data_IF_417077475377
#
_entry.id   IF_417077475377
#
_cell.length_a   1.000
_cell.length_b   1.000
_cell.length_c   1.000
_cell.angle_alpha   90.00
_cell.angle_beta   90.00
_cell.angle_gamma   90.00
#
_symmetry.space_group_name_H-M   'P 1'
#
loop_
_entity.id
_entity.type
_entity.pdbx_description
1 polymer ?
#
# COMPACT_ATOMS: atom_id res chain seq x y z
N UNK A 1 3.91 25.18 6.43
CA UNK A 1 2.75 25.30 6.02
C UNK A 1 1.89 23.98 5.73
N UNK A 2 1.48 23.28 6.06
CA UNK A 2 0.84 21.94 5.71
C UNK A 2 -0.22 21.55 4.37
N UNK A 3 0.72 20.63 4.23
CA UNK A 3 0.24 20.29 2.45
C UNK A 3 -0.55 19.18 2.97
N UNK A 4 -1.97 19.05 2.23
CA UNK A 4 -2.92 17.98 2.29
C UNK A 4 -2.87 16.92 0.72
N UNK A 5 -2.33 15.59 0.97
CA UNK A 5 -2.48 15.05 -0.09
C UNK A 5 -3.50 13.87 -0.05
N UNK A 6 -4.56 14.16 -0.98
CA UNK A 6 -6.12 13.12 -1.11
C UNK A 6 -5.86 12.23 -1.80
N UNK A 7 -6.45 10.86 -1.25
CA UNK A 7 -6.43 9.52 -1.77
C UNK A 7 -7.49 8.96 -1.76
N UNK A 8 -7.81 8.24 -2.79
CA UNK A 8 -8.89 7.67 -3.27
C UNK A 8 -9.25 5.97 -2.79
N UNK A 9 -7.93 6.18 -1.51
CA UNK A 9 -7.95 4.77 -0.88
C UNK A 9 -8.06 4.93 0.99
N UNK A 10 -7.88 3.84 1.81
CA UNK A 10 -7.38 3.79 3.12
C UNK A 10 -6.23 3.83 3.32
N UNK A 11 -4.60 4.72 3.81
CA UNK A 11 -3.39 4.28 3.59
C UNK A 11 -3.41 3.81 5.32
N UNK A 12 -2.62 2.56 5.55
CA UNK A 12 -2.98 2.46 6.95
C UNK A 12 -1.38 2.91 7.76
N UNK A 13 -0.34 1.81 7.29
CA UNK A 13 1.06 2.35 7.83
C UNK A 13 2.32 2.69 6.55
N UNK A 14 2.52 4.03 6.95
CA UNK A 14 3.66 4.63 6.12
C UNK A 14 4.93 3.75 6.13
N UNK A 15 5.68 3.61 5.19
CA UNK A 15 7.46 3.18 4.99
C UNK A 15 7.81 3.71 4.18
N UNK A 16 9.25 4.46 4.41
CA UNK A 16 9.76 5.35 3.91
C UNK A 16 11.13 5.13 3.57
N UNK A 17 11.12 4.94 2.25
CA UNK A 17 12.64 4.48 1.40
C UNK A 17 13.83 5.76 2.16
N UNK A 18 14.92 5.11 2.64
CA UNK A 18 16.03 5.82 3.17
C UNK A 18 16.91 6.64 1.88
N UNK A 19 17.11 6.32 0.84
CA UNK A 19 17.61 6.45 0.33
C UNK A 19 17.12 7.58 -0.61
N UNK A 20 15.67 7.63 -1.27
CA UNK A 20 14.69 8.14 -2.00
C UNK A 20 13.92 9.44 -1.52
N UNK A 21 13.29 9.30 -0.52
CA UNK A 21 12.57 9.35 0.66
C UNK A 21 11.09 9.22 0.40
N UNK A 22 11.24 8.09 -0.95
CA UNK A 22 10.07 7.76 -1.74
C UNK A 22 8.80 6.84 -0.08
N UNK A 23 7.76 7.03 -0.92
CA UNK A 23 6.24 6.59 0.85
C UNK A 23 5.91 5.42 0.12
N UNK A 24 6.16 4.18 0.46
CA UNK A 24 5.48 3.19 0.58
C UNK A 24 3.92 2.78 1.48
N UNK A 25 2.82 2.01 1.09
CA UNK A 25 1.76 2.55 2.16
C UNK A 25 1.07 1.56 0.95
N UNK A 26 0.77 0.56 2.51
CA UNK A 26 -0.34 -0.31 2.39
C UNK A 26 -1.73 0.46 2.70
N UNK A 27 -2.36 0.05 1.59
CA UNK A 27 -3.48 0.35 1.41
C UNK A 27 -4.78 -0.76 1.83
N UNK A 28 -6.01 -0.76 2.63
CA UNK A 28 -7.10 -0.85 2.97
C UNK A 28 -8.11 -0.96 2.15
N UNK A 29 -8.85 -0.81 0.62
CA UNK A 29 -9.79 0.20 0.15
C UNK A 29 -11.44 0.17 0.72
N UNK A 30 -11.14 -0.87 1.47
CA UNK A 30 -12.68 -0.86 2.73
C UNK A 30 -12.10 -1.29 4.11
N UNK A 31 -11.53 -0.15 4.89
CA UNK A 31 -11.08 -0.33 6.12
C UNK A 31 -12.68 -1.01 7.31
N UNK A 32 -13.58 -0.48 7.02
CA UNK A 32 -15.05 -0.82 7.62
C UNK A 32 -14.99 -2.11 7.57
N UNK A 33 -14.53 -3.24 6.44
CA UNK A 33 -14.55 -4.94 6.61
C UNK A 33 -13.95 -5.44 7.44
N UNK A 34 -12.51 -4.47 7.99
CA UNK A 34 -11.36 -5.10 8.98
C UNK A 34 -12.27 -5.23 10.69
N UNK A 35 -12.97 -4.45 10.77
CA UNK A 35 -14.17 -4.37 12.27
C UNK A 35 -15.16 -5.69 12.12
N UNK A 36 -15.89 -5.93 11.13
CA UNK A 36 -16.16 -7.00 10.58
C UNK A 36 -16.32 -7.89 9.67
N UNK A 37 -15.66 -8.35 9.73
CA UNK A 37 -14.34 -9.50 8.51
C UNK A 37 -15.63 -10.51 8.96
N UNK A 38 -15.68 -10.61 6.96
CA UNK A 38 -16.36 -11.87 6.26
C UNK A 38 -15.48 -12.35 5.55
N UNK A 39 -15.42 -13.92 5.36
CA UNK A 39 -14.50 -14.43 4.59
C UNK A 39 -14.34 -14.48 2.70
N UNK A 40 -16.03 -14.42 3.15
CA UNK A 40 -16.56 -14.26 1.45
C UNK A 40 -16.56 -12.49 0.37
N UNK A 41 -16.77 -11.88 1.61
CA UNK A 41 -16.46 -10.53 1.33
C UNK A 41 -15.60 -9.76 1.76
N UNK A 42 -13.83 -9.83 1.14
CA UNK A 42 -12.40 -9.92 1.32
C UNK A 42 -12.24 -7.94 1.16
N UNK A 43 -11.30 -7.58 2.03
CA UNK A 43 -10.75 -6.71 2.20
C UNK A 43 -10.09 -5.63 1.31
N UNK A 44 -10.01 -6.24 -0.10
CA UNK A 44 -8.61 -6.07 -1.14
C UNK A 44 -7.23 -5.76 -0.27
N UNK A 45 -6.29 -5.68 -1.24
CA UNK A 45 -5.16 -5.10 -0.89
C UNK A 45 -4.57 -4.20 -2.18
N UNK A 46 -4.27 -3.00 -1.44
CA UNK A 46 -3.46 -2.07 -2.14
C UNK A 46 -2.09 -1.74 -2.24
N UNK A 47 -1.43 -1.42 -2.85
CA UNK A 47 -0.38 -0.68 -2.50
C UNK A 47 0.27 0.54 -3.45
N UNK A 48 0.52 1.85 -2.76
CA UNK A 48 0.65 2.64 -3.30
C UNK A 48 2.12 3.32 -3.22
N UNK A 49 2.82 3.72 -4.04
CA UNK A 49 3.97 4.53 -3.82
C UNK A 49 3.97 5.95 -4.08
N UNK A 50 4.20 6.77 -3.36
CA UNK A 50 4.30 8.48 -3.52
C UNK A 50 5.74 8.75 -3.57
N UNK A 51 6.07 9.56 -4.14
CA UNK A 51 7.37 10.27 -4.86
C UNK A 51 7.41 11.73 -4.72
N UNK A 52 8.38 12.36 -4.44
CA UNK A 52 8.21 13.90 -4.24
C UNK A 52 7.31 14.40 -3.21
N UNK A 53 6.96 13.82 -2.02
CA UNK A 53 5.47 13.96 -1.65
C UNK A 53 5.63 15.21 -1.05
N UNK A 54 6.86 16.54 -1.10
CA UNK A 54 6.85 17.28 -0.99
C UNK A 54 6.68 18.47 -1.71
N UNK A 55 6.30 17.92 -3.46
CA UNK A 55 6.69 19.15 -4.10
C UNK A 55 5.00 19.27 -4.54
N UNK A 56 5.19 20.39 -5.39
CA UNK A 56 3.36 20.99 -5.65
C UNK A 56 2.87 19.67 -6.65
N UNK A 57 2.73 18.75 -7.09
CA UNK A 57 2.37 18.06 -7.61
C UNK A 57 3.16 16.20 -7.35
N UNK A 58 2.72 15.90 -6.30
CA UNK A 58 3.06 14.72 -5.87
C UNK A 58 2.89 13.39 -6.61
N UNK A 59 4.03 13.11 -6.66
CA UNK A 59 3.07 11.32 -8.00
C UNK A 59 3.15 10.49 -6.99
N UNK A 60 1.78 9.73 -7.18
CA UNK A 60 1.39 8.78 -6.83
C UNK A 60 0.78 7.57 -8.02
N UNK A 61 1.77 6.29 -7.31
CA UNK A 61 1.80 5.22 -8.22
C UNK A 61 1.05 4.16 -7.82
N UNK A 62 -0.11 3.23 -8.05
CA UNK A 62 -0.39 2.09 -7.64
C UNK A 62 0.39 1.19 -8.13
N UNK A 63 0.96 0.28 -7.24
CA UNK A 63 1.80 -0.77 -7.41
C UNK A 63 1.58 -1.56 -7.08
N UNK A 64 0.62 -2.24 -6.66
CA UNK A 64 -0.11 -3.71 -6.42
C UNK A 64 -1.76 -3.30 -6.04
N UNK A 65 -2.54 -3.84 -6.58
CA UNK A 65 -4.24 -3.82 -6.37
C UNK A 65 -4.31 -6.06 -6.66
N UNK A 66 -5.40 -6.49 -5.43
CA UNK A 66 -5.82 -7.65 -5.68
C UNK A 66 -7.04 -7.60 -4.76
N UNK A 67 -7.74 -8.62 -5.69
CA UNK A 67 -9.77 -9.22 -5.39
C UNK A 67 -9.52 -9.81 -4.01
N UNK A 68 -8.38 -10.11 -3.53
CA UNK A 68 -8.36 -10.52 -2.32
C UNK A 68 -8.34 -12.61 -2.71
N UNK A 69 -7.48 -12.89 -3.92
CA UNK A 69 -7.46 -14.14 -4.36
C UNK A 69 -6.20 -14.17 -4.46
N UNK A 70 -5.49 -13.38 -3.53
CA UNK A 70 -4.16 -13.60 -3.08
C UNK A 70 -3.43 -13.23 -1.78
N UNK A 71 -3.92 -11.50 -1.83
CA UNK A 71 -3.50 -11.26 -0.53
C UNK A 71 -4.76 -10.29 0.71
N UNK A 72 -5.23 -10.39 0.99
CA UNK A 72 -6.75 -9.57 2.25
C UNK A 72 -6.12 -8.70 2.97
N UNK A 73 -6.74 -7.35 2.66
CA UNK A 73 -6.46 -6.04 3.72
C UNK A 73 -4.40 -6.39 3.71
N UNK A 74 -4.14 -5.50 2.79
CA UNK A 74 -2.57 -5.02 2.94
C UNK A 74 -2.66 -3.65 4.26
N UNK A 75 -1.58 -3.82 4.96
CA UNK A 75 -1.30 -2.90 5.66
C UNK A 75 -0.09 -2.07 5.87
N UNK A 76 1.01 -2.76 5.38
CA UNK A 76 2.47 -1.97 4.82
C UNK A 76 2.87 -2.59 3.81
N UNK A 77 3.72 -1.72 3.22
CA UNK A 77 4.92 -2.19 1.91
C UNK A 77 6.17 -2.01 1.98
N UNK A 78 6.96 -2.63 1.94
CA UNK A 78 8.37 -1.98 1.92
C UNK A 78 9.47 -2.34 0.57
N UNK A 79 9.83 -1.65 -0.50
CA UNK A 79 10.70 -1.93 -0.89
C UNK A 79 11.81 -2.22 -0.63
N UNK A 80 12.56 -3.29 -1.59
CA UNK A 80 14.79 -3.59 -0.94
C UNK A 80 14.81 -3.99 -2.48
N UNK A 81 15.65 -3.57 -2.80
CA UNK A 81 16.90 -4.27 -4.03
C UNK A 81 15.56 -4.45 -5.47
N UNK A 82 14.81 -4.21 -5.71
CA UNK A 82 13.70 -4.48 -6.84
C UNK A 82 13.06 -5.42 -6.06
N UNK A 83 13.00 -5.62 -4.75
CA UNK A 83 11.35 -6.69 -4.33
C UNK A 83 10.60 -5.59 -3.54
N UNK A 84 9.43 -6.13 -3.16
CA UNK A 84 8.66 -5.78 -2.35
C UNK A 84 7.97 -6.73 -1.81
N UNK A 85 8.09 -6.03 -0.64
CA UNK A 85 7.18 -7.08 0.80
C UNK A 85 6.29 -6.24 1.23
N UNK A 86 5.28 -6.79 1.43
CA UNK A 86 3.48 -6.77 1.57
C UNK A 86 3.10 -7.55 2.80
N UNK A 87 2.65 -6.87 3.88
CA UNK A 87 2.55 -6.91 5.22
C UNK A 87 0.94 -6.60 5.28
N UNK A 88 0.07 -7.56 6.12
CA UNK A 88 -1.08 -7.65 6.48
C UNK A 88 -1.35 -7.58 8.30
N UNK A 89 -2.70 -7.25 8.11
CA UNK A 89 -2.80 -7.49 9.95
C UNK A 89 -3.15 -8.59 10.55
N UNK A 90 -4.04 -9.61 9.30
CA UNK A 90 -4.23 -10.87 10.25
C UNK A 90 -3.98 -12.03 9.24
N UNK A 91 -3.74 -11.41 7.65
CA UNK A 91 -3.73 -12.74 6.75
C UNK A 91 -2.24 -13.43 6.41
N UNK A 92 -1.75 -12.91 5.70
CA UNK A 92 -0.66 -13.49 5.01
C UNK A 92 0.66 -12.03 4.63
N UNK A 93 1.53 -12.70 3.97
CA UNK A 93 2.33 -12.00 3.33
C UNK A 93 2.62 -11.84 2.27
N UNK A 94 3.36 -11.21 1.34
CA UNK A 94 3.31 -11.43 -0.24
C UNK A 94 4.60 -11.06 -0.36
N UNK A 95 5.32 -11.48 -1.07
CA UNK A 95 7.35 -11.13 -1.67
C UNK A 95 6.58 -11.10 -3.17
N UNK A 96 7.26 -9.98 -3.97
CA UNK A 96 6.93 -10.20 -5.28
C UNK A 96 8.20 -9.02 -5.75
N UNK A 97 8.33 -9.44 -7.27
CA UNK A 97 9.65 -8.46 -7.58
C UNK A 97 8.81 -7.58 -8.05
N UNK A 98 9.46 -6.35 -8.25
CA UNK A 98 9.17 -5.29 -8.86
C UNK A 98 9.87 -5.19 -10.11
N UNK A 99 8.87 -5.21 -11.48
CA UNK A 99 9.61 -5.29 -12.81
C UNK A 99 10.37 -3.94 -13.15
N UNK A 100 11.08 -3.81 -12.93
CA UNK A 100 11.32 -2.16 -13.97
C UNK A 100 11.57 -2.50 -15.40
N UNK A 101 9.73 -2.17 -15.56
CA UNK A 101 9.35 -1.62 -17.05
C UNK A 101 9.68 -0.69 -18.00
#
# INVERSE_FOLDING_TARGET
MLEILHLETTPDNLEVDPKTGDVWVGCCPNVWKIFFYQPENGLGSEVIKIENILSENPKVTQVYLNNDSVLQGSSVAIAYEGKLLIGTIFHKALHCDLNNS
#
